data_IF_471309867192
#
_entry.id   IF_471309867192
#
_cell.length_a   1.000
_cell.length_b   1.000
_cell.length_c   1.000
_cell.angle_alpha   90.00
_cell.angle_beta   90.00
_cell.angle_gamma   90.00
#
_symmetry.space_group_name_H-M   'P 1'
#
loop_
_entity.id
_entity.type
_entity.pdbx_description
1 polymer ?
#
# COMPACT_ATOMS: atom_id res chain seq x y z
N UNK A 1 -0.94 15.69 10.05
CA UNK A 1 0.10 15.12 11.59
C UNK A 1 0.00 13.78 11.42
N UNK A 2 1.11 12.93 11.26
CA UNK A 2 1.39 11.68 11.12
C UNK A 2 1.38 11.30 12.36
N UNK A 3 0.23 10.18 12.04
CA UNK A 3 -0.01 9.38 13.47
C UNK A 3 0.73 8.11 13.46
N UNK A 4 0.65 7.83 15.47
CA UNK A 4 1.42 6.47 15.54
C UNK A 4 1.10 5.79 16.45
N UNK A 5 1.52 4.36 16.87
CA UNK A 5 1.09 3.52 17.58
C UNK A 5 1.98 3.21 18.25
N UNK A 6 1.77 2.57 20.21
CA UNK A 6 2.24 2.13 20.95
C UNK A 6 2.34 0.79 20.71
N UNK A 7 3.33 -0.04 20.45
CA UNK A 7 3.06 -1.47 20.83
C UNK A 7 4.54 -2.30 20.84
N UNK A 8 3.92 -3.07 22.36
CA UNK A 8 5.47 -3.91 22.16
C UNK A 8 6.58 -2.96 22.96
N UNK A 9 5.96 -1.77 23.25
CA UNK A 9 6.96 -0.94 23.85
C UNK A 9 8.12 0.00 22.69
N UNK A 10 7.55 -0.44 21.18
CA UNK A 10 8.08 0.11 20.24
C UNK A 10 6.78 1.44 19.33
N UNK A 11 7.14 2.38 19.37
CA UNK A 11 6.66 3.58 18.40
C UNK A 11 6.47 3.31 16.93
N UNK A 12 5.42 2.85 16.42
CA UNK A 12 5.35 2.43 15.35
C UNK A 12 4.21 3.71 14.44
N UNK A 13 5.14 3.93 12.95
CA UNK A 13 4.07 4.82 12.07
C UNK A 13 3.42 4.14 11.58
N UNK A 14 1.70 4.92 11.54
CA UNK A 14 0.65 4.24 11.30
C UNK A 14 0.56 4.06 9.40
N UNK A 15 0.56 3.38 8.64
CA UNK A 15 0.66 3.63 7.12
C UNK A 15 -1.10 2.94 6.72
N UNK A 16 -1.04 2.93 5.84
CA UNK A 16 -2.21 1.90 4.79
C UNK A 16 -1.16 1.61 3.37
N UNK A 17 -1.78 0.10 3.06
CA UNK A 17 -1.22 0.28 1.79
C UNK A 17 -2.81 -0.55 0.84
N UNK A 18 -3.04 -0.39 -0.47
CA UNK A 18 -3.89 -1.37 -1.15
C UNK A 18 -3.35 -2.43 -2.29
N UNK A 19 -4.04 -3.40 -2.22
CA UNK A 19 -3.96 -3.80 -3.64
C UNK A 19 -5.14 -3.64 -4.56
N UNK A 20 -4.84 -2.72 -5.84
CA UNK A 20 -5.80 -2.40 -6.84
C UNK A 20 -5.80 -3.17 -7.79
N UNK A 21 -7.08 -3.49 -7.99
CA UNK A 21 -7.35 -4.55 -8.93
C UNK A 21 -8.19 -4.23 -9.69
N UNK A 22 -8.02 -4.94 -11.29
CA UNK A 22 -9.64 -4.45 -12.14
C UNK A 22 -9.95 -5.76 -12.35
N UNK A 23 -10.95 -6.15 -13.40
CA UNK A 23 -11.70 -6.85 -13.94
C UNK A 23 -10.66 -8.37 -14.47
N UNK A 24 -9.70 -8.09 -14.78
CA UNK A 24 -8.93 -8.76 -15.44
C UNK A 24 -8.44 -9.79 -15.02
N UNK A 25 -8.02 -9.25 -13.43
CA UNK A 25 -7.28 -9.80 -12.33
C UNK A 25 -5.94 -9.33 -12.20
N UNK A 26 -5.59 -8.11 -12.54
CA UNK A 26 -4.35 -7.52 -13.14
C UNK A 26 -4.34 -6.81 -11.97
N UNK A 27 -3.18 -5.84 -11.10
CA UNK A 27 -2.76 -5.52 -9.96
C UNK A 27 -2.09 -4.26 -10.82
N UNK A 28 -2.49 -2.86 -10.04
CA UNK A 28 -2.01 -1.74 -10.39
C UNK A 28 -0.97 -1.22 -9.49
N UNK A 29 0.48 -0.97 -9.69
CA UNK A 29 1.41 -1.04 -8.73
C UNK A 29 2.20 0.63 -9.43
N UNK A 30 2.37 1.28 -8.46
CA UNK A 30 2.73 2.52 -8.63
C UNK A 30 4.03 2.63 -8.95
N UNK A 31 4.62 3.58 -9.53
CA UNK A 31 7.04 3.45 -8.92
C UNK A 31 6.81 5.34 -8.54
N UNK A 32 6.99 5.42 -7.21
CA UNK A 32 7.35 6.51 -6.76
C UNK A 32 8.71 7.34 -7.62
N UNK A 33 8.76 8.42 -7.54
CA UNK A 33 9.97 9.36 -7.71
C UNK A 33 11.25 8.78 -6.91
N UNK A 34 12.37 8.64 -7.17
CA UNK A 34 13.51 7.98 -6.44
C UNK A 34 13.74 6.53 -6.74
N UNK A 35 12.04 6.09 -7.02
CA UNK A 35 12.50 4.41 -7.26
C UNK A 35 13.38 3.91 -8.80
N UNK A 36 13.53 2.80 -9.09
CA UNK A 36 14.03 2.86 -10.25
C UNK A 36 13.78 2.13 -11.04
N UNK A 37 13.59 2.02 -12.42
CA UNK A 37 12.71 1.71 -13.58
C UNK A 37 11.89 0.61 -13.28
N UNK A 38 12.94 -0.40 -12.51
CA UNK A 38 12.11 -2.10 -12.47
C UNK A 38 11.46 -2.40 -11.09
N UNK A 39 11.59 -1.14 -10.45
CA UNK A 39 11.18 -0.92 -8.87
C UNK A 39 9.74 -0.30 -8.58
N UNK A 40 8.98 -0.98 -7.89
CA UNK A 40 7.22 -0.84 -8.36
C UNK A 40 6.85 -1.40 -6.42
N UNK A 41 5.77 -0.43 -6.10
CA UNK A 41 4.96 -0.53 -4.54
C UNK A 41 3.66 -0.54 -5.41
N UNK A 42 2.80 -1.16 -4.13
CA UNK A 42 1.59 -0.84 -3.28
C UNK A 42 1.20 0.65 -3.36
N UNK A 43 0.33 1.05 -3.54
CA UNK A 43 -0.37 2.08 -3.72
C UNK A 43 -0.78 2.60 -2.03
N UNK A 44 -0.37 3.85 -1.60
CA UNK A 44 -0.61 3.63 -0.15
C UNK A 44 0.23 5.08 0.56
N UNK A 45 -0.24 5.34 2.02
CA UNK A 45 0.70 6.46 2.75
C UNK A 45 0.45 6.39 3.82
N UNK A 46 1.06 7.18 4.74
CA UNK A 46 0.79 7.69 6.08
C UNK A 46 -0.74 7.58 6.21
N UNK A 47 -0.93 7.61 7.54
CA UNK A 47 -2.30 7.79 8.43
C UNK A 47 -2.38 8.93 8.75
N UNK A 48 -2.79 10.23 8.90
CA UNK A 48 -2.97 11.18 9.37
C UNK A 48 -4.15 11.50 10.72
N UNK A 49 -3.53 12.44 12.04
CA UNK A 49 -3.79 11.97 13.43
C UNK A 49 -5.65 12.61 13.29
N UNK A 50 -5.88 11.51 13.80
CA UNK A 50 -7.51 11.27 14.12
C UNK A 50 -8.02 10.44 12.18
N UNK A 51 -7.66 10.61 11.90
CA UNK A 51 -8.09 9.89 10.52
C UNK A 51 -8.20 8.18 10.96
N UNK A 52 -9.32 8.00 10.24
CA UNK A 52 -8.88 6.05 10.20
C UNK A 52 -8.59 5.84 9.41
N UNK A 53 -8.02 4.24 9.13
CA UNK A 53 -7.17 3.54 8.51
C UNK A 53 -7.75 3.21 6.74
N UNK A 54 -9.44 3.36 6.65
CA UNK A 54 -10.23 3.46 5.84
C UNK A 54 -10.52 4.82 4.75
N UNK A 55 -10.22 5.55 5.61
CA UNK A 55 -10.61 7.46 5.82
C UNK A 55 -9.14 7.25 4.86
N UNK A 56 -8.04 7.43 5.56
CA UNK A 56 -6.63 7.17 4.78
C UNK A 56 -6.42 6.60 3.43
N UNK A 57 -7.25 5.69 3.76
CA UNK A 57 -6.68 4.67 2.33
C UNK A 57 -7.26 5.83 0.95
N UNK A 58 -8.49 6.14 1.14
CA UNK A 58 -9.29 6.54 0.21
C UNK A 58 -8.92 7.90 -0.05
N UNK A 59 -8.50 8.62 0.87
CA UNK A 59 -7.73 9.83 0.61
C UNK A 59 -6.44 9.70 -0.14
N UNK A 60 -5.98 8.37 0.06
CA UNK A 60 -4.30 8.25 -0.56
C UNK A 60 -4.62 7.60 -1.78
N UNK A 61 -5.92 7.00 -2.03
CA UNK A 61 -5.90 6.32 -3.48
C UNK A 61 -6.50 7.91 -4.22
N UNK A 62 -6.99 8.84 -4.06
CA UNK A 62 -7.54 10.29 -4.26
C UNK A 62 -6.50 10.70 -4.78
N UNK A 63 -5.44 11.43 -4.15
CA UNK A 63 -3.95 11.68 -4.31
C UNK A 63 -3.44 11.06 -5.35
N UNK A 64 -2.85 10.15 -4.90
CA UNK A 64 -2.50 9.66 -5.91
C UNK A 64 -2.37 8.87 -7.20
N UNK A 65 -4.17 8.57 -7.44
CA UNK A 65 -4.03 8.04 -8.66
C UNK A 65 -5.32 8.58 -9.18
N UNK A 66 -5.85 9.38 -8.43
CA UNK A 66 -7.26 9.85 -8.76
C UNK A 66 -8.33 9.26 -8.42
N UNK A 67 -8.69 8.38 -7.53
CA UNK A 67 -9.39 6.93 -7.51
C UNK A 67 -10.55 7.59 -6.50
N UNK A 68 -11.93 7.41 -7.37
CA UNK A 68 -12.76 8.67 -6.19
C UNK A 68 -13.44 7.38 -5.36
N UNK A 69 -14.65 8.11 -4.55
CA UNK A 69 -15.34 7.40 -3.30
C UNK A 69 -16.08 5.76 -3.79
N UNK A 70 -16.30 6.10 -4.76
CA UNK A 70 -17.25 5.06 -5.69
C UNK A 70 -16.43 3.64 -5.58
N UNK A 71 -15.33 3.73 -5.83
CA UNK A 71 -14.46 3.09 -5.41
C UNK A 71 -14.83 1.60 -4.76
N UNK A 72 -14.84 0.11 -5.25
CA UNK A 72 -15.11 -0.38 -3.83
C UNK A 72 -13.84 -0.96 -3.05
N UNK A 73 -13.77 -0.73 -2.19
CA UNK A 73 -12.85 -0.96 -1.15
C UNK A 73 -13.08 -1.71 0.60
N UNK A 74 -11.87 -2.59 0.77
CA UNK A 74 -11.96 -3.46 2.10
C UNK A 74 -10.66 -3.78 2.61
N UNK A 75 -10.67 -3.74 3.68
CA UNK A 75 -9.44 -3.75 4.87
C UNK A 75 -9.46 -5.60 4.37
N UNK A 76 -7.59 -6.20 4.68
CA UNK A 76 -7.59 -7.39 4.69
C UNK A 76 -6.89 -7.68 6.48
N UNK A 77 -6.99 -9.16 6.11
CA UNK A 77 -6.40 -9.50 8.13
C UNK A 77 -4.91 -9.99 7.17
N UNK A 78 -4.53 -9.15 7.18
CA UNK A 78 -2.90 -9.33 6.57
C UNK A 78 -1.83 -8.08 7.69
N UNK A 79 -1.11 -9.14 8.22
CA UNK A 79 -0.47 -7.80 9.27
C UNK A 79 1.07 -7.60 8.28
N UNK A 80 1.07 -6.16 8.51
CA UNK A 80 2.34 -5.60 7.77
C UNK A 80 2.95 -4.84 8.72
N UNK A 81 3.98 -5.33 9.48
CA UNK A 81 5.10 -4.60 10.49
C UNK A 81 5.97 -4.79 10.14
N UNK A 82 6.91 -3.70 9.68
CA UNK A 82 8.31 -3.55 9.90
C UNK A 82 9.00 -2.76 10.73
N UNK A 83 10.01 -2.89 11.59
CA UNK A 83 10.95 -2.80 12.66
C UNK A 83 12.12 -2.43 11.53
N UNK A 84 12.42 -1.00 11.73
CA UNK A 84 14.01 -0.71 11.42
C UNK A 84 15.35 -0.79 12.31
N UNK A 85 16.35 -1.20 11.67
CA UNK A 85 17.21 -1.87 12.42
C UNK A 85 17.43 -0.18 13.42
N UNK A 86 18.38 -0.85 13.96
CA UNK A 86 19.53 0.26 14.94
C UNK A 86 20.05 1.43 13.80
N UNK A 87 21.07 0.85 12.88
CA UNK A 87 21.82 1.74 12.31
C UNK A 87 20.19 2.62 11.37
N UNK A 88 19.79 1.86 10.54
CA UNK A 88 18.67 2.71 9.75
C UNK A 88 17.89 4.12 10.63
N UNK A 89 17.54 3.83 12.02
CA UNK A 89 16.85 4.49 12.52
C UNK A 89 17.92 5.51 12.77
N UNK A 90 18.86 4.99 13.20
CA UNK A 90 20.30 6.22 13.90
C UNK A 90 20.60 6.91 12.28
N UNK A 91 20.50 6.77 11.42
CA UNK A 91 21.03 6.90 10.08
C UNK A 91 19.95 8.37 8.87
N UNK A 92 18.80 7.80 9.17
CA UNK A 92 17.79 8.47 9.00
C UNK A 92 17.33 9.81 9.91
N UNK A 93 17.74 9.35 11.29
CA UNK A 93 17.29 10.41 12.08
C UNK A 93 15.82 10.29 12.51
N UNK A 94 15.38 8.76 12.69
CA UNK A 94 14.25 8.46 13.22
C UNK A 94 13.45 8.80 14.36
N UNK A 95 12.50 9.26 14.81
CA UNK A 95 12.18 9.42 16.16
C UNK A 95 11.29 8.00 16.35
N UNK A 96 11.03 6.80 15.42
CA UNK A 96 9.77 6.32 15.38
C UNK A 96 11.06 4.95 15.17
N UNK A 97 10.32 3.44 15.38
CA UNK A 97 10.45 2.11 15.66
C UNK A 97 10.01 1.35 14.59
N UNK A 98 9.37 1.52 13.83
CA UNK A 98 9.00 0.96 12.65
C UNK A 98 7.95 1.30 12.02
N UNK A 99 7.20 0.88 11.01
CA UNK A 99 5.45 0.92 9.96
C UNK A 99 5.06 -0.40 10.96
N UNK A 100 3.42 0.19 11.00
CA UNK A 100 2.44 -0.81 10.69
C UNK A 100 1.42 -0.49 10.17
N UNK A 101 1.38 -0.89 8.63
CA UNK A 101 0.97 -0.74 7.64
C UNK A 101 -0.96 -2.22 7.94
N UNK A 102 -2.03 -0.78 7.84
CA UNK A 102 -3.24 -1.84 7.01
C UNK A 102 -3.15 -1.56 5.87
N UNK A 103 -3.86 -3.20 5.68
CA UNK A 103 -4.01 -3.64 3.95
C UNK A 103 -5.57 -3.63 3.91
N UNK A 104 -5.30 -3.14 2.17
CA UNK A 104 -6.88 -3.20 1.72
C UNK A 104 -6.97 -3.71 0.14
N UNK A 105 -7.75 -3.99 -0.19
CA UNK A 105 -8.13 -4.58 -1.49
C UNK A 105 -8.53 -2.93 -2.15
N UNK A 106 -8.42 -3.00 -3.27
CA UNK A 106 -9.74 -2.07 -3.76
C UNK A 106 -9.95 -2.34 -5.30
N UNK A 107 -10.81 -2.35 -5.69
CA UNK A 107 -11.80 -3.03 -7.37
C UNK A 107 -11.66 -1.69 -7.52
N UNK A 108 -11.30 -1.13 -9.17
CA UNK A 108 -11.87 -0.59 -10.16
C UNK A 108 -11.49 -1.03 -11.69
N UNK A 109 -12.29 -0.81 -12.36
CA UNK A 109 -12.33 -1.06 -13.85
C UNK A 109 -11.20 -0.52 -14.32
N UNK A 110 -10.65 -1.44 -15.27
CA UNK A 110 -9.64 -1.08 -15.97
C UNK A 110 -9.84 0.04 -16.78
N UNK A 111 -10.92 0.29 -17.08
CA UNK A 111 -11.56 1.25 -17.99
C UNK A 111 -11.44 2.74 -17.06
N UNK A 112 -11.40 2.63 -15.77
CA UNK A 112 -11.05 4.11 -14.50
C UNK A 112 -10.06 4.53 -15.19
N UNK A 113 -10.35 6.52 -15.64
CA UNK A 113 -8.91 7.18 -15.14
C UNK A 113 -8.26 7.79 -14.39
N UNK A 114 -7.18 7.46 -14.57
CA UNK A 114 -6.32 7.54 -13.76
C UNK A 114 -5.83 8.85 -13.57
N UNK A 115 -5.40 9.44 -12.36
CA UNK A 115 -5.09 10.86 -12.66
C UNK A 115 -3.35 11.11 -11.42
N UNK A 116 -2.44 10.73 -11.73
CA UNK A 116 -0.90 10.53 -10.91
C UNK A 116 -0.43 11.95 -10.61
N UNK A 117 -0.44 12.00 -9.10
CA UNK A 117 0.04 12.92 -8.02
C UNK A 117 1.95 12.90 -8.97
N UNK A 118 1.91 13.84 -9.47
CA UNK A 118 3.10 14.26 -10.81
C UNK A 118 4.14 14.54 -9.45
N UNK A 119 4.11 14.86 -8.12
CA UNK A 119 5.04 14.93 -7.19
C UNK A 119 5.46 14.09 -6.32
N UNK A 120 5.08 13.03 -6.40
CA UNK A 120 5.45 11.74 -5.56
C UNK A 120 5.08 10.91 -6.74
N UNK A 121 4.04 10.42 -7.41
CA UNK A 121 3.95 9.09 -8.51
C UNK A 121 5.09 9.76 -9.77
N UNK A 122 5.91 8.87 -10.05
CA UNK A 122 6.55 9.00 -11.34
C UNK A 122 5.53 7.61 -12.62
N UNK A 123 4.95 6.85 -12.46
CA UNK A 123 4.32 5.73 -12.77
C UNK A 123 3.52 5.14 -12.47
N UNK A 124 2.78 4.56 -12.88
CA UNK A 124 1.40 3.48 -12.41
C UNK A 124 1.27 2.26 -13.55
N UNK A 125 0.95 1.23 -13.22
CA UNK A 125 0.66 0.26 -14.38
C UNK A 125 0.30 -0.91 -13.74
N UNK A 126 -0.36 -1.76 -14.99
CA UNK A 126 -1.20 -2.88 -15.04
C UNK A 126 -0.49 -4.37 -14.64
N UNK A 127 -0.31 -4.77 -13.58
CA UNK A 127 0.49 -6.41 -13.71
C UNK A 127 -0.31 -7.63 -13.60
N UNK A 128 -0.26 -8.52 -14.41
CA UNK A 128 -0.74 -9.58 -14.04
C UNK A 128 -0.23 -10.07 -12.77
N UNK A 129 -1.56 -10.62 -12.03
CA UNK A 129 -1.14 -10.72 -10.46
C UNK A 129 -0.27 -11.60 -9.89
N UNK A 130 0.13 -13.31 -10.82
CA UNK A 130 0.96 -13.39 -10.32
C UNK A 130 2.29 -12.77 -10.98
N UNK A 131 3.15 -12.05 -11.49
CA UNK A 131 3.62 -11.48 -11.77
C UNK A 131 4.24 -10.29 -11.10
N UNK A 132 2.81 -9.70 -10.50
CA UNK A 132 3.12 -7.93 -9.25
C UNK A 132 4.19 -8.01 -8.22
N UNK A 133 3.88 -9.22 -7.50
CA UNK A 133 4.96 -9.45 -6.21
C UNK A 133 6.16 -9.20 -6.50
N UNK A 134 6.47 -10.07 -7.95
CA UNK A 134 8.23 -9.95 -8.19
C UNK A 134 8.39 -8.50 -8.53
N UNK A 135 7.38 -7.52 -8.98
CA UNK A 135 8.01 -5.92 -9.32
C UNK A 135 8.65 -5.49 -7.89
N UNK A 136 8.44 -5.71 -6.70
CA UNK A 136 8.63 -5.04 -5.48
C UNK A 136 9.87 -5.36 -5.16
N UNK A 137 10.65 -5.03 -4.42
CA UNK A 137 12.12 -4.62 -4.22
C UNK A 137 12.58 -5.56 -3.05
N UNK A 138 11.75 -5.33 -2.11
CA UNK A 138 12.08 -6.02 -0.96
C UNK A 138 11.23 -7.42 -0.79
N UNK A 139 12.02 -8.01 -0.20
CA UNK A 139 11.29 -9.84 -0.12
C UNK A 139 9.86 -9.39 1.16
N UNK A 140 9.95 -9.12 2.14
CA UNK A 140 9.40 -8.83 3.45
C UNK A 140 8.20 -8.33 2.45
N UNK A 141 8.09 -7.10 1.65
CA UNK A 141 6.61 -6.49 1.35
C UNK A 141 6.38 -7.49 0.24
N UNK A 142 6.96 -8.54 -0.78
CA UNK A 142 6.88 -9.47 -1.39
C UNK A 142 5.63 -10.46 -0.99
N UNK A 143 6.13 -10.81 0.30
CA UNK A 143 5.70 -11.86 1.09
C UNK A 143 4.03 -11.58 1.35
N UNK A 144 4.08 -10.10 1.78
CA UNK A 144 2.81 -9.45 2.36
C UNK A 144 1.95 -8.92 1.26
N UNK A 145 2.42 -8.79 0.06
CA UNK A 145 1.82 -9.09 -1.13
C UNK A 145 1.23 -9.97 -1.47
N UNK A 146 1.99 -11.10 -1.36
CA UNK A 146 1.52 -12.57 -1.83
C UNK A 146 0.12 -13.07 -0.89
N UNK A 147 0.46 -12.78 0.44
CA UNK A 147 -0.71 -13.14 1.31
C UNK A 147 -1.89 -12.18 0.76
N UNK A 148 -1.74 -11.19 0.42
CA UNK A 148 -2.69 -9.88 0.36
C UNK A 148 -3.35 -10.77 -0.53
N UNK A 149 -3.09 -11.27 -1.64
CA UNK A 149 -3.48 -11.84 -2.94
C UNK A 149 -4.10 -13.22 -2.60
N UNK A 150 -4.27 -14.08 -1.48
CA UNK A 150 -4.39 -14.95 -0.91
C UNK A 150 -5.88 -14.71 -0.11
N UNK A 151 -5.82 -13.68 0.60
CA UNK A 151 -6.96 -12.90 1.32
C UNK A 151 -7.97 -12.86 0.07
N UNK A 152 -7.79 -12.03 -0.71
CA UNK A 152 -8.66 -11.69 -2.00
C UNK A 152 -9.14 -12.59 -2.50
N UNK A 153 -8.42 -13.44 -3.03
CA UNK A 153 -8.57 -14.81 -3.54
C UNK A 153 -9.99 -15.92 -2.72
N UNK A 154 -9.14 -15.70 -1.33
CA UNK A 154 -10.90 -16.65 -0.64
C UNK A 154 -11.74 -15.60 -0.28
N UNK A 155 -11.71 -14.71 -0.49
CA UNK A 155 -13.07 -13.68 -0.79
C UNK A 155 -13.81 -13.95 -1.53
N UNK A 156 -13.61 -14.12 -3.14
CA UNK A 156 -13.92 -14.00 -4.33
C UNK A 156 -14.96 -15.48 -4.26
N UNK A 157 -13.60 -16.64 -3.72
CA UNK A 157 -14.00 -17.91 -3.30
C UNK A 157 -15.72 -18.40 -2.34
N UNK A 158 -15.75 -17.47 -1.00
CA UNK A 158 -16.14 -17.33 -0.25
C UNK A 158 -17.59 -16.86 0.08
N UNK A 159 -18.31 -16.23 -1.25
CA UNK A 159 -19.46 -16.02 -1.18
C UNK A 159 -20.56 -16.84 -1.80
#
# INVERSE_FOLDING_TARGET
>A
MTAYIESDGLRLRRKVRAVVLNDDGEVLLVRPHGYRDEEWTLAGGGVEHGESPVEAMRRELAEELGVGLEADLWELPVINRFIYSAEHKAKRKLDHDGQDAVMFACRISKKTPLRLQAEEVADARWFPANDAPGALPVKPQRDVFSACLSEIAKRADGR
#
